data_IF_741943237244
#
_entry.id   IF_741943237244
#
_cell.length_a   1.000
_cell.length_b   1.000
_cell.length_c   1.000
_cell.angle_alpha   90.00
_cell.angle_beta   90.00
_cell.angle_gamma   90.00
#
_symmetry.space_group_name_H-M   'P 1'
#
loop_
_entity.id
_entity.type
_entity.pdbx_description
1 polymer ?
#
# COMPACT_ATOMS: atom_id res chain seq x y z
N UNK A 1 9.52 10.49 17.14
CA UNK A 1 7.93 10.11 16.78
C UNK A 1 7.21 11.34 16.09
N UNK A 2 7.31 11.89 14.78
CA UNK A 2 7.30 13.23 14.15
C UNK A 2 5.42 13.00 13.68
N UNK A 3 5.23 14.15 14.08
CA UNK A 3 3.48 14.55 13.48
C UNK A 3 3.15 13.99 12.04
N UNK A 4 4.10 13.40 11.17
CA UNK A 4 4.19 13.66 9.93
C UNK A 4 4.12 11.65 9.26
N UNK A 5 4.11 11.00 10.61
CA UNK A 5 3.34 9.50 10.78
C UNK A 5 3.07 8.92 10.03
N UNK A 6 1.76 9.38 9.80
CA UNK A 6 0.55 9.02 9.74
C UNK A 6 -0.24 9.46 8.02
N UNK A 7 0.74 9.54 7.17
CA UNK A 7 0.31 9.81 5.59
C UNK A 7 -0.41 8.51 5.30
N UNK A 8 -1.82 8.98 5.03
CA UNK A 8 -2.54 7.91 4.09
C UNK A 8 -2.55 8.27 2.89
N UNK A 9 -2.37 6.97 1.83
CA UNK A 9 -2.71 7.73 0.36
C UNK A 9 -3.66 6.58 -0.38
N UNK A 10 -4.16 7.79 -0.53
CA UNK A 10 -6.09 6.66 -1.71
C UNK A 10 -5.86 6.75 -3.04
N UNK A 11 -5.66 5.74 -3.75
CA UNK A 11 -5.95 5.48 -5.02
C UNK A 11 -7.29 4.76 -5.16
N UNK A 12 -7.70 5.68 -6.15
CA UNK A 12 -8.75 4.93 -7.15
C UNK A 12 -8.65 4.88 -8.66
N UNK A 13 -8.85 3.53 -8.89
CA UNK A 13 -8.35 3.19 -10.37
C UNK A 13 -9.85 3.34 -11.32
N UNK A 14 -9.33 3.45 -12.12
CA UNK A 14 -10.89 3.99 -12.91
C UNK A 14 -10.92 3.79 -14.22
N UNK A 15 -11.78 3.12 -15.19
CA UNK A 15 -11.66 2.80 -16.67
C UNK A 15 -12.53 3.17 -17.33
N UNK A 16 -12.19 4.05 -18.07
CA UNK A 16 -13.68 5.13 -18.80
C UNK A 16 -14.69 5.84 -17.72
N UNK A 17 -13.88 6.29 -17.05
CA UNK A 17 -14.50 6.94 -15.77
C UNK A 17 -15.59 6.36 -14.75
N UNK A 18 -15.43 5.01 -14.88
CA UNK A 18 -16.30 4.78 -13.97
C UNK A 18 -15.38 3.92 -12.87
N UNK A 19 -15.11 3.71 -11.59
CA UNK A 19 -14.43 3.50 -10.73
C UNK A 19 -14.42 1.96 -10.74
N UNK A 20 -13.38 1.30 -10.78
CA UNK A 20 -13.17 -0.23 -10.87
C UNK A 20 -12.42 -0.91 -9.67
N UNK A 21 -11.41 -0.21 -8.45
CA UNK A 21 -10.52 -0.57 -8.00
C UNK A 21 -10.73 0.44 -6.93
N UNK A 22 -10.27 0.16 -5.40
CA UNK A 22 -9.72 1.33 -4.42
C UNK A 22 -8.70 0.49 -4.23
N UNK A 23 -7.69 1.35 -3.46
CA UNK A 23 -6.71 1.25 -3.08
C UNK A 23 -6.21 2.09 -1.71
N UNK A 24 -5.84 1.49 -0.87
CA UNK A 24 -4.99 2.06 0.41
C UNK A 24 -3.86 2.25 0.68
N UNK A 25 -2.94 2.95 0.61
CA UNK A 25 -1.64 3.30 1.28
C UNK A 25 -1.48 3.92 2.54
N UNK A 26 -0.56 3.18 3.66
CA UNK A 26 -0.67 3.79 4.95
C UNK A 26 0.77 3.42 5.25
N UNK A 27 0.90 4.01 6.86
CA UNK A 27 1.88 3.86 7.48
C UNK A 27 2.10 2.35 8.13
N UNK A 28 3.18 1.48 8.01
CA UNK A 28 4.09 0.17 7.99
C UNK A 28 3.26 -0.20 9.80
N UNK A 29 2.85 -1.29 9.56
CA UNK A 29 1.98 -2.02 11.04
C UNK A 29 3.42 -2.04 11.77
N UNK A 30 3.41 -1.32 12.61
CA UNK A 30 4.03 -0.97 13.97
C UNK A 30 5.09 -2.63 14.51
N UNK A 31 4.06 -3.73 14.23
CA UNK A 31 4.03 -5.50 14.62
C UNK A 31 3.84 -6.33 13.38
N UNK A 32 4.94 -6.74 13.12
CA UNK A 32 4.47 -7.54 11.55
C UNK A 32 5.39 -8.84 11.40
N UNK A 33 5.09 -9.74 11.84
CA UNK A 33 6.17 -10.60 12.29
C UNK A 33 6.66 -11.38 11.35
N UNK A 34 5.51 -11.96 10.22
CA UNK A 34 6.27 -12.34 8.99
C UNK A 34 6.85 -11.62 8.08
N UNK A 35 6.68 -10.34 7.77
CA UNK A 35 7.39 -9.19 7.74
C UNK A 35 8.92 -9.01 8.05
N UNK A 36 8.66 -8.87 9.28
CA UNK A 36 10.39 -8.81 9.92
C UNK A 36 10.80 -10.24 10.02
N UNK A 37 10.45 -11.06 9.86
CA UNK A 37 11.65 -12.35 9.71
C UNK A 37 11.40 -12.23 8.15
N UNK A 38 10.93 -11.83 7.12
CA UNK A 38 11.38 -11.81 6.15
C UNK A 38 12.45 -10.71 5.61
N UNK A 39 12.50 -9.65 6.16
CA UNK A 39 13.54 -8.93 6.11
C UNK A 39 14.65 -9.00 6.60
N UNK A 40 14.34 -10.12 7.83
CA UNK A 40 15.67 -10.26 8.82
C UNK A 40 16.39 -9.51 9.88
N UNK A 41 15.87 -8.00 10.07
CA UNK A 41 15.99 -7.13 10.62
C UNK A 41 16.31 -7.38 12.42
N UNK A 42 17.03 -6.78 12.96
CA UNK A 42 16.72 -7.28 14.44
C UNK A 42 15.45 -5.84 14.54
N UNK A 43 15.03 -5.53 16.01
CA UNK A 43 14.16 -4.54 16.61
C UNK A 43 14.43 -3.07 16.60
N UNK A 44 15.45 -2.74 16.52
CA UNK A 44 16.22 -1.60 16.26
C UNK A 44 16.38 -1.09 15.00
N UNK A 45 16.92 -1.74 14.11
CA UNK A 45 17.00 -1.96 12.57
C UNK A 45 15.53 -1.53 11.93
N UNK A 46 14.12 -2.77 12.83
CA UNK A 46 12.86 -2.36 12.62
C UNK A 46 12.22 -1.21 12.75
N UNK A 47 12.48 -0.38 13.99
CA UNK A 47 11.76 0.84 14.43
C UNK A 47 12.59 1.84 13.38
N UNK A 48 13.69 2.02 13.08
CA UNK A 48 14.40 2.96 12.44
C UNK A 48 14.29 3.07 10.99
N UNK A 49 13.16 2.06 10.52
CA UNK A 49 13.05 1.78 9.13
C UNK A 49 11.66 1.43 8.93
N UNK A 50 10.69 1.11 9.66
CA UNK A 50 9.52 1.81 9.85
C UNK A 50 9.09 2.53 8.72
N UNK A 51 9.32 3.65 9.03
CA UNK A 51 8.98 5.09 8.22
C UNK A 51 9.32 4.79 6.36
N UNK A 52 9.94 3.87 6.09
CA UNK A 52 10.44 3.53 4.52
C UNK A 52 9.58 2.54 4.16
N UNK A 53 8.28 1.80 5.05
CA UNK A 53 7.70 0.71 4.26
C UNK A 53 5.83 1.57 4.24
N UNK A 54 5.37 1.51 3.31
CA UNK A 54 4.09 1.31 3.11
C UNK A 54 3.27 0.46 3.80
N UNK A 55 2.18 0.00 3.86
CA UNK A 55 1.58 -1.13 4.12
C UNK A 55 0.39 -0.68 3.14
N UNK A 56 -0.40 -1.97 2.21
CA UNK A 56 -1.37 -1.68 1.81
C UNK A 56 -2.23 -2.11 2.38
N UNK A 57 -2.73 -1.38 3.07
CA UNK A 57 -4.16 -1.38 4.32
C UNK A 57 -5.65 -1.50 3.95
N UNK A 58 -5.93 -1.31 2.46
CA UNK A 58 -7.39 -1.55 1.83
C UNK A 58 -7.19 -1.98 0.25
N UNK A 59 -7.49 -3.23 -0.05
CA UNK A 59 -7.31 -3.39 -1.34
C UNK A 59 -8.83 -3.79 -1.86
N UNK A 60 -9.41 -3.29 -2.87
CA UNK A 60 -10.96 -4.10 -3.51
C UNK A 60 -11.23 -3.93 -4.54
N UNK A 61 -11.89 -4.46 -5.61
CA UNK A 61 -12.08 -4.99 -7.01
C UNK A 61 -13.50 -4.39 -6.68
N UNK A 62 -14.53 -3.30 -7.13
CA UNK A 62 -15.55 -3.35 -7.15
C UNK A 62 -16.59 -4.44 -7.64
N UNK A 63 -17.54 -4.77 -7.24
CA UNK A 63 -17.95 -6.52 -7.65
C UNK A 63 -18.32 -5.95 -8.54
N UNK A 64 -19.14 -4.95 -9.59
CA UNK A 64 -19.50 -4.95 -10.67
C UNK A 64 -18.07 -5.26 -11.99
N UNK A 65 -16.86 -5.53 -11.21
CA UNK A 65 -15.82 -5.23 -12.50
C UNK A 65 -15.13 -6.92 -12.32
N UNK A 66 -15.41 -7.57 -13.06
CA UNK A 66 -15.31 -8.79 -13.89
C UNK A 66 -14.06 -9.03 -14.84
N UNK A 67 -12.87 -8.69 -14.94
CA UNK A 67 -11.99 -8.07 -15.80
C UNK A 67 -10.95 -9.21 -15.75
N UNK A 68 -10.14 -10.00 -16.61
CA UNK A 68 -8.83 -10.74 -16.20
C UNK A 68 -8.05 -9.81 -15.59
N UNK A 69 -7.05 -9.78 -14.63
CA UNK A 69 -5.70 -8.91 -14.03
C UNK A 69 -6.14 -7.48 -13.33
N UNK A 70 -7.54 -7.69 -13.55
CA UNK A 70 -7.38 -6.09 -12.82
C UNK A 70 -6.92 -5.71 -11.78
N UNK A 71 -6.59 -6.86 -10.56
CA UNK A 71 -6.32 -6.40 -9.30
C UNK A 71 -4.29 -6.33 -9.48
N UNK A 72 -3.57 -7.40 -10.45
CA UNK A 72 -2.33 -7.18 -10.66
C UNK A 72 -2.61 -5.86 -11.50
N UNK A 73 -3.14 -5.77 -12.16
CA UNK A 73 -2.73 -4.47 -13.21
C UNK A 73 -2.73 -2.90 -12.29
N UNK A 74 -4.05 -2.62 -11.54
CA UNK A 74 -4.19 -1.73 -10.18
C UNK A 74 -2.94 -1.74 -9.26
N UNK A 75 -2.42 -2.76 -8.73
CA UNK A 75 -1.60 -2.76 -8.38
C UNK A 75 -0.01 -2.22 -8.77
N UNK A 76 0.18 -2.58 -10.30
CA UNK A 76 1.37 -2.17 -10.57
C UNK A 76 1.78 -0.58 -10.63
N UNK A 77 -0.13 0.04 -11.18
CA UNK A 77 -0.23 1.28 -11.06
C UNK A 77 -0.03 2.19 -10.32
N UNK A 78 -0.13 1.34 -9.12
CA UNK A 78 -0.02 1.85 -7.98
C UNK A 78 1.32 2.18 -7.29
N UNK A 79 2.60 1.23 -7.80
CA UNK A 79 3.38 1.31 -7.57
C UNK A 79 4.45 1.82 -8.27
N UNK A 80 3.99 2.35 -9.42
CA UNK A 80 5.09 3.05 -10.37
C UNK A 80 4.71 5.11 -9.87
N UNK A 81 3.75 5.17 -8.88
CA UNK A 81 2.94 6.04 -8.17
C UNK A 81 3.45 6.82 -7.11
N UNK A 82 3.41 5.40 -6.18
CA UNK A 82 3.64 5.75 -4.77
C UNK A 82 4.64 6.54 -4.57
N UNK A 83 5.92 6.33 -5.04
CA UNK A 83 7.17 6.96 -4.48
C UNK A 83 7.61 8.66 -4.51
N UNK A 84 6.10 8.59 -5.70
CA UNK A 84 6.33 10.25 -5.84
C UNK A 84 4.85 10.77 -4.87
N UNK A 85 4.18 9.96 -4.50
CA UNK A 85 2.95 10.73 -3.94
C UNK A 85 3.49 10.30 -2.50
N UNK A 86 4.15 9.70 -1.75
CA UNK A 86 4.24 8.89 -0.33
C UNK A 86 5.24 10.33 0.31
#
# INVERSE_FOLDING_TARGET
MRSEDWRTVWYVATWSELWDAQLSLSAAALKCGVRDRWIGWDIRSQYGRLNLIANNSRFLILPDWYRPNVGSRVLSLAERRIGADW
#
